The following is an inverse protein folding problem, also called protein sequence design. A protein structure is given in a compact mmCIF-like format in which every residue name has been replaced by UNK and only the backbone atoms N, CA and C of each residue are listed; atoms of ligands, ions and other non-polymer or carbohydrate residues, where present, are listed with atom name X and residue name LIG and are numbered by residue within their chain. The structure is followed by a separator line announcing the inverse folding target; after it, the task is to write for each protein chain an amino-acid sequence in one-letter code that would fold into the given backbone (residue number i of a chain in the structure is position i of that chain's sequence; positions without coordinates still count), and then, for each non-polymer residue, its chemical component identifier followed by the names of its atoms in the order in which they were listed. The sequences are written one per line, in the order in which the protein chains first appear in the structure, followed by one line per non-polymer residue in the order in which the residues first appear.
data_IF_852354066429
#
_entry.id   IF_852354066429
#
_cell.length_a   1.000
_cell.length_b   1.000
_cell.length_c   1.000
_cell.angle_alpha   90.00
_cell.angle_beta   90.00
_cell.angle_gamma   90.00
#
_symmetry.space_group_name_H-M   'P 1'
#
loop_
_entity.id
_entity.type
_entity.pdbx_description
1 polymer ?
#
# COMPACT_ATOMS: atom_id res chain seq x y z
N UNK A 1 -3.81 34.36 4.98
CA UNK A 1 -2.37 33.57 3.73
C UNK A 1 -2.62 32.23 4.31
N UNK A 2 -3.48 30.81 3.40
CA UNK A 2 -3.37 29.52 3.58
C UNK A 2 -2.09 29.19 4.00
N UNK A 3 -1.70 28.68 5.14
CA UNK A 3 -0.52 27.98 5.02
C UNK A 3 -0.39 26.60 4.30
N UNK A 4 0.57 26.94 3.75
CA UNK A 4 0.86 25.37 2.75
C UNK A 4 1.37 24.48 3.07
N UNK A 5 0.37 23.30 3.50
CA UNK A 5 0.79 21.96 4.59
C UNK A 5 2.28 21.74 3.02
N UNK A 6 2.82 21.75 3.26
CA UNK A 6 4.42 21.22 2.46
C UNK A 6 3.38 19.43 2.17
N UNK A 7 3.29 19.29 1.21
CA UNK A 7 2.85 18.03 0.73
C UNK A 7 4.21 17.07 1.26
N UNK A 8 3.90 16.04 2.02
CA UNK A 8 5.35 15.48 2.25
C UNK A 8 5.95 15.59 0.85
N UNK A 9 7.40 15.94 1.20
CA UNK A 9 8.30 16.20 -0.41
C UNK A 9 8.67 14.76 -0.90
N UNK A 10 8.56 14.60 -2.28
CA UNK A 10 8.29 13.37 -2.83
C UNK A 10 9.02 12.22 -2.03
N UNK A 11 8.74 11.17 -1.44
CA UNK A 11 9.43 10.07 -0.96
C UNK A 11 10.53 9.83 -1.89
N UNK A 12 11.77 9.81 -1.24
CA UNK A 12 12.69 9.43 -1.84
C UNK A 12 12.96 8.12 -2.28
N UNK A 13 13.19 8.31 -3.79
CA UNK A 13 13.74 6.77 -4.09
C UNK A 13 14.65 5.59 -3.30
N UNK A 14 14.28 4.88 -3.25
CA UNK A 14 14.75 3.71 -2.83
C UNK A 14 14.88 2.95 -3.66
N UNK A 15 16.31 2.69 -4.63
CA UNK A 15 16.06 2.09 -6.00
C UNK A 15 16.70 1.00 -6.05
N UNK A 16 16.98 0.28 -4.50
CA UNK A 16 17.61 -1.07 -4.43
C UNK A 16 16.74 -1.61 -2.97
N UNK A 17 15.52 -1.55 -2.48
CA UNK A 17 14.83 -1.32 -1.82
C UNK A 17 14.26 -2.96 -2.17
N UNK A 18 14.86 -4.04 -1.79
CA UNK A 18 13.99 -5.48 -2.14
C UNK A 18 12.83 -6.11 -1.21
N UNK A 19 13.16 -5.92 -0.55
CA UNK A 19 12.09 -6.08 0.87
C UNK A 19 11.19 -4.97 2.04
N UNK A 20 10.38 -4.72 1.86
CA UNK A 20 9.74 -4.13 2.80
C UNK A 20 8.29 -4.13 3.72
N UNK A 21 8.82 -3.84 4.73
CA UNK A 21 7.80 -4.14 6.37
C UNK A 21 6.91 -3.07 6.65
N UNK A 22 5.84 -2.41 6.45
CA UNK A 22 5.38 -1.23 6.98
C UNK A 22 4.08 -1.42 8.26
N UNK A 23 4.00 -1.07 8.81
CA UNK A 23 3.04 -0.85 9.53
C UNK A 23 2.46 0.16 9.23
N UNK A 24 0.61 0.33 9.69
CA UNK A 24 -0.09 1.66 9.16
C UNK A 24 -1.33 1.39 9.86
N UNK A 25 -1.44 2.54 10.23
CA UNK A 25 -2.97 3.19 10.61
C UNK A 25 -4.00 3.02 9.82
N UNK A 26 -5.03 2.92 9.79
CA UNK A 26 -6.50 2.42 8.59
C UNK A 26 -6.23 4.02 7.91
N UNK A 27 -5.96 5.25 8.39
CA UNK A 27 -5.91 6.55 7.32
C UNK A 27 -5.26 6.54 6.51
N UNK A 28 -4.38 5.70 6.65
CA UNK A 28 -2.23 6.26 5.60
C UNK A 28 -2.12 5.30 4.56
N UNK A 29 -3.15 4.77 3.70
CA UNK A 29 -2.95 4.03 2.53
C UNK A 29 -2.70 5.21 1.24
N UNK A 30 -3.01 6.28 1.10
CA UNK A 30 -1.92 7.23 0.27
C UNK A 30 -0.84 7.13 0.16
N UNK A 31 -0.46 7.21 1.09
CA UNK A 31 0.97 7.29 1.67
C UNK A 31 1.60 5.89 1.39
N UNK A 32 1.02 4.32 1.48
CA UNK A 32 1.86 3.75 0.85
C UNK A 32 1.80 3.10 -0.33
N UNK A 33 0.72 3.97 -1.16
CA UNK A 33 0.94 3.92 -2.57
C UNK A 33 2.02 4.73 -2.52
N UNK A 34 2.26 6.04 -2.52
CA UNK A 34 3.74 6.36 -2.51
C UNK A 34 5.07 5.96 -1.87
N UNK A 35 5.40 5.27 -1.13
CA UNK A 35 6.23 4.61 -0.92
C UNK A 35 6.82 3.57 -1.98
N UNK A 36 5.20 2.94 -2.20
CA UNK A 36 5.28 1.89 -3.35
C UNK A 36 6.24 2.38 -4.82
N UNK A 37 5.87 3.65 -5.21
CA UNK A 37 6.50 4.67 -5.74
C UNK A 37 7.76 4.76 -5.67
N UNK A 38 8.20 4.73 -4.80
CA UNK A 38 9.73 5.30 -4.22
C UNK A 38 10.62 3.50 -4.06
N UNK A 39 9.52 2.54 -4.32
CA UNK A 39 10.70 1.39 -4.39
C UNK A 39 10.65 0.27 -5.38
N UNK A 40 11.28 1.03 -6.70
CA UNK A 40 11.47 0.34 -7.75
C UNK A 40 11.76 -0.90 -8.14
N UNK A 41 12.19 -1.91 -7.03
CA UNK A 41 13.06 -2.71 -7.32
C UNK A 41 12.14 -3.91 -6.05
N UNK A 42 11.04 -3.72 -5.71
CA UNK A 42 10.75 -4.26 -4.40
C UNK A 42 9.89 -5.47 -4.81
N UNK A 43 10.17 -6.34 -4.07
CA UNK A 43 9.96 -7.99 -4.40
C UNK A 43 9.02 -8.28 -3.07
N UNK A 44 8.90 -7.84 -2.16
CA UNK A 44 8.46 -8.47 -0.70
C UNK A 44 7.94 -7.32 0.06
N UNK A 45 6.33 -7.45 -0.10
CA UNK A 45 5.82 -6.40 0.89
C UNK A 45 5.47 -7.55 2.19
N UNK A 46 5.37 -6.87 3.00
CA UNK A 46 4.35 -7.26 4.07
C UNK A 46 3.77 -5.57 4.69
N UNK A 47 2.52 -6.07 5.05
CA UNK A 47 1.48 -5.16 5.60
C UNK A 47 1.28 -5.14 6.74
N UNK A 48 1.22 -4.57 8.23
CA UNK A 48 0.60 -5.17 9.36
C UNK A 48 0.31 -3.83 9.89
N UNK A 49 -1.46 -4.23 10.23
CA UNK A 49 -2.14 -2.84 11.22
C UNK A 49 -1.41 -2.88 11.88
N UNK A 50 -1.44 -1.85 12.80
CA UNK A 50 -0.86 -0.67 13.90
C UNK A 50 -1.47 -0.44 14.86
N UNK A 51 -3.08 -0.73 14.71
CA UNK A 51 -4.05 0.05 15.78
C UNK A 51 -3.93 -1.34 17.02
N UNK A 52 -3.64 -0.50 17.70
CA UNK A 52 -3.86 -1.18 19.47
C UNK A 52 -5.06 -1.30 20.10
N UNK A 53 -6.17 -0.76 19.29
CA UNK A 53 -7.51 -0.46 19.72
C UNK A 53 -8.40 -1.43 18.72
N UNK A 54 -8.66 -2.37 18.50
CA UNK A 54 -9.65 -3.23 18.11
C UNK A 54 -11.28 -2.76 18.17
N UNK A 55 -11.16 -1.86 19.08
CA UNK A 55 -12.81 -1.06 19.65
C UNK A 55 -13.40 0.03 18.92
N UNK A 56 -12.32 0.60 17.97
CA UNK A 56 -12.32 1.70 17.15
C UNK A 56 -13.05 1.03 15.70
N UNK A 57 -14.40 1.44 15.73
CA UNK A 57 -15.09 1.00 14.32
C UNK A 57 -14.63 1.61 13.11
N UNK A 58 -13.94 1.16 12.15
CA UNK A 58 -13.11 1.41 10.97
C UNK A 58 -13.87 2.39 10.31
N UNK A 59 -13.42 3.56 10.02
CA UNK A 59 -13.83 4.87 9.42
C UNK A 59 -13.74 4.42 8.16
N UNK A 60 -14.45 4.04 6.73
CA UNK A 60 -14.12 4.37 5.42
C UNK A 60 -13.64 5.77 5.62
N UNK A 61 -12.53 6.31 5.03
CA UNK A 61 -11.71 7.65 3.92
C UNK A 61 -11.95 6.92 2.61
N UNK A 62 -12.50 7.73 2.06
CA UNK A 62 -12.84 7.74 0.42
C UNK A 62 -11.52 7.25 0.25
N UNK A 63 -11.13 6.04 -0.20
CA UNK A 63 -9.79 5.68 -0.88
C UNK A 63 -10.17 6.25 -1.96
N UNK A 64 -9.40 6.95 -2.78
CA UNK A 64 -9.26 7.73 -4.06
C UNK A 64 -8.09 6.43 -4.82
N UNK A 65 -8.51 5.76 -5.93
CA UNK A 65 -8.20 5.01 -6.55
C UNK A 65 -6.53 5.79 -7.43
N UNK A 66 -5.32 5.10 -7.11
CA UNK A 66 -4.24 5.34 -7.58
C UNK A 66 -4.26 6.11 -9.07
N UNK A 67 -3.98 6.92 -9.52
CA UNK A 67 -3.80 7.51 -11.09
C UNK A 67 -2.69 7.02 -11.82
N UNK A 68 -2.01 5.85 -11.33
CA UNK A 68 -1.08 5.07 -11.78
C UNK A 68 -0.68 4.01 -11.09
N UNK A 69 -1.10 2.51 -11.18
CA UNK A 69 -0.04 1.33 -10.25
C UNK A 69 1.39 1.66 -10.14
N UNK A 70 2.05 1.17 -9.03
CA UNK A 70 3.83 1.64 -8.52
C UNK A 70 3.88 0.34 -9.16
N UNK A 71 5.19 0.79 -9.83
CA UNK A 71 5.70 -0.32 -11.08
C UNK A 71 6.46 -1.12 -10.32
N UNK A 72 6.32 -0.86 -8.93
CA UNK A 72 6.71 -2.07 -8.06
C UNK A 72 6.26 -3.18 -8.12
N UNK A 73 5.22 -2.91 -7.84
CA UNK A 73 3.70 -4.10 -7.82
C UNK A 73 3.39 -4.77 -9.09
N UNK A 74 3.10 -4.09 -10.70
CA UNK A 74 3.55 -4.74 -11.71
C UNK A 74 4.48 -5.62 -12.11
N UNK A 75 6.19 -5.29 -12.11
CA UNK A 75 7.07 -6.03 -12.26
C UNK A 75 7.85 -6.64 -11.59
N UNK A 76 8.09 -6.46 -9.83
CA UNK A 76 8.75 -6.95 -9.37
C UNK A 76 8.32 -7.63 -8.40
N UNK A 77 7.25 -7.22 -7.75
CA UNK A 77 6.49 -7.79 -6.46
C UNK A 77 6.51 -9.60 -6.89
N UNK A 78 6.89 -9.98 -5.67
CA UNK A 78 6.89 -11.47 -5.65
C UNK A 78 5.97 -12.28 -4.57
N UNK A 79 5.87 -11.51 -3.87
CA UNK A 79 5.10 -11.93 -2.18
C UNK A 79 4.49 -10.67 -2.24
N UNK A 80 3.20 -10.47 -1.47
CA UNK A 80 2.60 -9.74 -0.74
C UNK A 80 2.07 -10.37 0.71
N UNK A 81 2.15 -9.88 1.84
CA UNK A 81 1.86 -10.21 3.08
C UNK A 81 1.03 -9.20 3.83
N UNK A 82 -0.17 -9.70 4.46
CA UNK A 82 -1.25 -9.18 5.04
C UNK A 82 -0.94 -9.70 6.39
N UNK A 83 -0.54 -9.38 7.79
CA UNK A 83 -0.89 -9.06 9.42
C UNK A 83 -1.66 -8.72 10.09
N UNK A 84 -1.89 -9.03 11.06
CA UNK A 84 -3.22 -8.44 12.23
C UNK A 84 -4.00 -7.24 11.42
N UNK A 85 -4.82 -7.63 9.90
CA UNK A 85 -5.92 -6.99 10.16
C UNK A 85 -7.05 -8.24 10.59
N UNK A 86 -8.16 -7.09 10.96
CA UNK A 86 -9.03 -7.50 11.36
C UNK A 86 -10.46 -8.16 10.46
N UNK A 87 -10.25 -8.17 9.49
CA UNK A 87 -10.91 -8.47 8.57
C UNK A 87 -12.45 -7.78 8.21
N UNK A 88 -12.19 -6.68 9.29
CA UNK A 88 -13.37 -5.09 8.81
C UNK A 88 -13.39 -5.00 7.81
N UNK A 89 -14.60 -4.59 6.95
CA UNK A 89 -14.99 -4.43 5.48
C UNK A 89 -14.34 -3.81 4.75
N UNK A 90 -14.06 -1.88 5.47
CA UNK A 90 -13.28 -1.53 4.90
C UNK A 90 -11.82 -1.74 4.75
N UNK A 91 -11.00 -2.70 5.74
CA UNK A 91 -9.41 -2.90 5.61
C UNK A 91 -9.78 -3.92 4.63
N UNK A 92 -10.58 -5.01 4.21
CA UNK A 92 -10.73 -6.06 3.18
C UNK A 92 -10.78 -5.11 1.85
N UNK A 93 -11.57 -4.20 1.56
CA UNK A 93 -11.48 -3.28 0.88
C UNK A 93 -10.48 -3.00 -0.07
N UNK A 94 -9.20 -2.19 0.65
CA UNK A 94 -8.33 -1.74 0.10
C UNK A 94 -7.12 -3.17 -0.10
N UNK A 95 -7.18 -4.36 0.85
CA UNK A 95 -6.61 -5.31 0.95
C UNK A 95 -6.54 -6.14 -0.53
N UNK A 96 -7.94 -5.92 -0.75
CA UNK A 96 -8.54 -6.73 -2.06
C UNK A 96 -7.86 -5.77 -3.28
N UNK A 97 -7.95 -4.67 -3.24
CA UNK A 97 -7.93 -3.89 -3.96
C UNK A 97 -6.16 -4.32 -4.81
N UNK A 98 -5.21 -3.92 -3.45
CA UNK A 98 -3.34 -4.40 -3.52
C UNK A 98 -3.33 -5.60 -4.29
N UNK A 99 -4.34 -6.44 -3.65
CA UNK A 99 -3.95 -7.93 -4.03
C UNK A 99 -4.69 -8.22 -5.62
N UNK A 100 -5.99 -7.65 -6.01
CA UNK A 100 -5.93 -7.61 -7.51
C UNK A 100 -5.13 -6.81 -8.15
N UNK A 101 -4.45 -5.74 -8.30
CA UNK A 101 -3.23 -5.25 -9.05
C UNK A 101 -2.28 -6.42 -9.12
N UNK A 102 -2.11 -7.12 -7.58
CA UNK A 102 -1.23 -7.52 -7.76
C UNK A 102 -1.14 -9.81 -8.80
N UNK A 103 -2.62 -9.84 -8.77
CA UNK A 103 -3.00 -10.96 -9.39
C UNK A 103 -3.09 -10.59 -11.17
N UNK A 104 -3.81 -9.75 -10.69
CA UNK A 104 -4.29 -9.71 -12.66
C UNK A 104 -2.75 -9.09 -13.13
N UNK A 105 -1.42 -8.48 -13.02
CA UNK A 105 -0.17 -8.24 -13.74
C UNK A 105 0.24 -10.11 -13.46
N UNK A 106 0.07 -10.55 -12.62
CA UNK A 106 0.81 -11.85 -12.51
C UNK A 106 -0.08 -13.11 -13.23
N UNK A 107 -0.94 -12.81 -13.80
CA UNK A 107 -2.20 -13.44 -14.96
C UNK A 107 -1.59 -12.99 -16.65
N UNK A 108 -1.12 -11.72 -16.57
CA UNK A 108 -0.99 -11.01 -17.81
C UNK A 108 0.13 -11.11 -18.19
N UNK A 109 1.24 -11.30 -17.23
CA UNK A 109 2.90 -12.28 -17.19
C UNK A 109 3.10 -13.64 -17.59
N UNK A 110 1.76 -14.90 -17.59
CA UNK A 110 2.11 -16.04 -17.73
C UNK A 110 2.52 -16.22 -18.71
N UNK A 111 3.90 -16.61 -19.71
CA UNK A 111 4.35 -16.99 -21.00
C UNK A 111 3.01 -17.96 -21.69
#
# INVERSE_FOLDING_TARGET
MPEVYRSFDEIRTFHNLIKLKLGFVESNWDLLVQVLNGCPKLQNLKLYEGTRDRTRAYVPKNWVDPKSVPQCLSLHLKTCKFQNFLGQQGELMHVNKILDIFCIMQESYKP
#
